data_IF_219676811075
#
_entry.id   IF_219676811075
#
_cell.length_a   1.000
_cell.length_b   1.000
_cell.length_c   1.000
_cell.angle_alpha   90.00
_cell.angle_beta   90.00
_cell.angle_gamma   90.00
#
_symmetry.space_group_name_H-M   'P 1'
#
loop_
_entity.id
_entity.type
_entity.pdbx_description
1 polymer ?
#
# COMPACT_ATOMS: atom_id res chain seq x y z
N UNK A 1 -3.04 -4.23 -15.17
CA UNK A 1 -2.75 -4.93 -14.26
C UNK A 1 -1.39 -4.73 -14.23
N UNK A 2 -1.10 -3.84 -13.14
CA UNK A 2 0.80 -3.08 -13.17
C UNK A 2 1.26 -4.14 -12.32
N UNK A 3 2.29 -4.85 -12.18
CA UNK A 3 2.96 -5.57 -11.46
C UNK A 3 4.72 -5.04 -10.93
N UNK A 4 4.65 -4.33 -9.83
CA UNK A 4 6.25 -4.34 -9.24
C UNK A 4 6.81 -4.46 -8.30
N UNK A 5 8.01 -4.79 -7.72
CA UNK A 5 8.63 -4.76 -5.64
C UNK A 5 8.66 -2.37 -6.17
N UNK A 6 8.36 -2.56 -4.29
CA UNK A 6 8.59 -1.35 -4.05
C UNK A 6 9.32 -1.60 -3.08
N UNK A 7 10.44 -0.56 -2.78
CA UNK A 7 10.71 -0.66 -1.55
C UNK A 7 10.91 0.67 -1.21
N UNK A 8 11.01 0.50 0.39
CA UNK A 8 10.72 1.73 1.56
C UNK A 8 12.07 1.49 2.28
N UNK A 9 13.13 2.36 2.36
CA UNK A 9 14.29 2.32 2.80
C UNK A 9 13.77 2.52 4.15
N UNK A 10 14.79 2.37 5.06
CA UNK A 10 14.61 2.30 6.98
C UNK A 10 15.11 3.79 7.16
N UNK A 11 13.81 4.15 8.40
CA UNK A 11 13.74 5.65 8.22
C UNK A 11 12.98 6.85 7.30
N UNK A 12 12.00 6.17 6.23
CA UNK A 12 11.40 6.94 5.26
C UNK A 12 10.30 6.90 5.02
N UNK A 13 9.45 8.10 4.66
CA UNK A 13 8.34 7.74 4.67
C UNK A 13 7.62 8.20 3.09
N UNK A 14 7.03 7.89 2.80
CA UNK A 14 5.79 8.43 1.44
C UNK A 14 4.98 9.38 2.24
N UNK A 15 4.88 10.57 1.69
CA UNK A 15 4.02 11.79 1.92
C UNK A 15 2.59 11.18 1.68
N UNK A 16 1.54 11.53 2.76
CA UNK A 16 -0.01 11.28 2.25
C UNK A 16 -0.09 12.09 1.28
N UNK A 17 -0.74 11.69 0.12
CA UNK A 17 -1.53 11.67 -1.59
C UNK A 17 -2.48 10.75 -1.87
N UNK A 18 -2.83 11.23 -2.35
CA UNK A 18 -3.97 10.39 -3.22
C UNK A 18 -3.58 10.25 -4.78
N UNK A 19 -3.69 8.98 -5.45
CA UNK A 19 -3.58 8.51 -6.58
C UNK A 19 -4.25 9.24 -7.51
N UNK A 20 -4.25 9.79 -8.69
CA UNK A 20 -5.13 10.34 -9.58
C UNK A 20 -5.49 9.35 -10.84
N UNK A 21 -4.60 8.78 -11.25
CA UNK A 21 -4.85 7.51 -12.35
C UNK A 21 -6.15 6.91 -11.97
N UNK A 22 -7.30 7.33 -12.41
CA UNK A 22 -8.72 6.66 -12.08
C UNK A 22 -8.73 4.95 -13.03
N UNK A 23 -7.37 4.85 -13.90
CA UNK A 23 -7.50 3.27 -14.39
C UNK A 23 -7.36 2.63 -13.28
N UNK A 24 -6.38 2.40 -12.85
CA UNK A 24 -5.52 1.91 -11.24
C UNK A 24 -5.53 1.98 -10.13
N UNK A 25 -7.25 2.15 -9.48
CA UNK A 25 -7.85 2.80 -8.64
C UNK A 25 -7.40 1.58 -7.30
N UNK A 26 -7.18 0.46 -7.82
CA UNK A 26 -6.95 -0.84 -6.28
C UNK A 26 -5.66 -1.01 -6.67
N UNK A 27 -4.93 -1.65 -5.42
CA UNK A 27 -3.79 -1.58 -5.08
C UNK A 27 -3.75 -2.95 -4.30
N UNK A 28 -3.42 -4.52 -5.13
CA UNK A 28 -3.12 -5.30 -3.74
C UNK A 28 -2.14 -5.48 -3.38
N UNK A 29 -1.28 -5.11 -1.78
CA UNK A 29 -0.14 -5.09 -1.69
C UNK A 29 0.08 -6.83 -1.28
N UNK A 30 1.41 -7.15 -1.33
CA UNK A 30 1.50 -8.50 -0.72
C UNK A 30 3.40 -8.83 -0.04
N UNK A 31 3.13 -8.14 0.94
CA UNK A 31 4.55 -7.91 1.82
C UNK A 31 5.32 -9.30 1.07
N UNK A 32 6.83 -8.79 1.17
CA UNK A 32 7.43 -9.96 0.93
C UNK A 32 8.73 -9.68 1.88
N UNK A 33 9.44 -8.56 2.35
CA UNK A 33 10.17 -8.01 2.95
C UNK A 33 9.66 -6.89 4.05
N UNK A 34 9.69 -7.39 5.49
CA UNK A 34 8.98 -6.39 5.92
C UNK A 34 9.69 -6.12 7.55
N UNK A 35 9.17 -5.68 8.42
CA UNK A 35 9.76 -5.00 9.85
C UNK A 35 8.41 -4.63 10.72
N UNK A 36 8.63 -4.99 11.97
CA UNK A 36 7.18 -4.51 12.84
C UNK A 36 6.91 -3.10 12.67
N UNK A 37 8.07 -2.19 12.64
CA UNK A 37 7.89 -0.74 12.80
C UNK A 37 7.42 -0.31 11.24
N UNK A 38 7.25 -0.94 10.06
CA UNK A 38 6.73 -0.78 8.81
C UNK A 38 4.91 -0.64 8.56
N UNK A 39 4.52 0.51 8.44
CA UNK A 39 2.83 0.91 8.06
C UNK A 39 2.67 1.26 6.86
N UNK A 40 1.23 0.91 6.65
CA UNK A 40 0.78 1.50 5.64
C UNK A 40 -0.61 1.91 6.44
N UNK A 41 -1.20 3.56 5.72
CA UNK A 41 -1.55 4.74 6.93
C UNK A 41 -2.83 5.32 5.49
N UNK A 42 -3.70 5.06 5.70
CA UNK A 42 -4.89 5.77 5.33
C UNK A 42 -6.16 6.75 5.91
N UNK A 43 -6.59 7.85 5.00
CA UNK A 43 -8.11 8.23 5.81
C UNK A 43 -8.87 7.64 5.38
N UNK A 44 -10.07 6.87 6.04
CA UNK A 44 -11.35 6.57 5.97
C UNK A 44 -12.19 7.82 5.84
N UNK A 45 -13.67 7.35 5.20
CA UNK A 45 -14.53 7.92 4.73
C UNK A 45 -15.20 9.17 5.68
N UNK A 46 -14.55 9.11 7.13
CA UNK A 46 -14.84 9.76 8.43
C UNK A 46 -13.83 10.50 9.05
N UNK A 47 -12.86 10.62 8.00
CA UNK A 47 -11.87 11.43 8.27
C UNK A 47 -10.71 10.59 9.65
N UNK A 48 -10.63 10.01 9.46
CA UNK A 48 -10.19 9.13 10.78
C UNK A 48 -8.91 8.49 10.02
N UNK A 49 -7.88 7.97 10.89
CA UNK A 49 -6.48 7.71 10.23
C UNK A 49 -7.00 6.00 10.55
N UNK A 50 -6.70 5.27 9.42
CA UNK A 50 -6.38 3.85 9.49
C UNK A 50 -4.83 3.47 9.72
N UNK A 51 -4.27 2.60 10.45
CA UNK A 51 -2.60 2.71 10.13
C UNK A 51 -2.46 0.94 10.52
N UNK A 52 -1.85 0.51 9.42
CA UNK A 52 -1.74 -1.01 9.26
C UNK A 52 -0.12 -1.24 9.41
N UNK A 53 0.01 -2.10 10.08
CA UNK A 53 1.21 -3.40 10.01
C UNK A 53 0.72 -4.66 8.95
N UNK A 54 1.49 -4.53 7.55
CA UNK A 54 1.20 -5.67 6.87
C UNK A 54 2.11 -6.87 6.94
N UNK A 55 1.93 -8.00 7.51
CA UNK A 55 2.72 -8.96 8.05
C UNK A 55 3.48 -9.67 6.49
N UNK A 56 4.43 -10.14 6.52
CA UNK A 56 5.11 -11.20 5.36
C UNK A 56 4.15 -12.65 5.43
N UNK A 57 3.45 -12.83 5.81
CA UNK A 57 2.96 -13.92 5.91
C UNK A 57 1.98 -14.77 4.97
N UNK A 58 2.07 -14.20 3.82
CA UNK A 58 1.66 -14.56 2.25
C UNK A 58 0.01 -14.07 2.30
N UNK A 59 -0.33 -12.89 3.22
CA UNK A 59 -1.69 -12.42 3.11
C UNK A 59 -1.32 -11.05 2.13
N UNK A 60 -2.83 -11.03 1.28
CA UNK A 60 -2.62 -10.00 0.46
C UNK A 60 -3.73 -8.87 0.84
N UNK A 61 -3.42 -7.85 0.59
CA UNK A 61 -3.68 -6.79 1.44
C UNK A 61 -4.13 -5.80 0.24
N UNK A 62 -5.36 -5.22 -0.03
CA UNK A 62 -5.99 -4.26 -1.10
C UNK A 62 -6.30 -2.69 -0.35
N UNK A 63 -5.62 -1.86 -0.87
CA UNK A 63 -6.00 -0.56 -1.06
C UNK A 63 -6.59 0.34 -1.74
N UNK A 64 -7.53 1.25 -1.23
CA UNK A 64 -8.01 1.89 -2.13
C UNK A 64 -7.21 3.12 -2.71
N UNK A 65 -6.62 3.24 -3.36
CA UNK A 65 -5.77 4.66 -3.78
C UNK A 65 -6.31 6.20 -3.90
N UNK A 66 -7.85 5.55 -4.61
CA UNK A 66 -8.31 6.46 -4.63
C UNK A 66 -8.63 7.83 -3.15
N UNK A 67 -8.28 6.99 -1.83
CA UNK A 67 -8.29 7.53 -0.80
C UNK A 67 -6.81 8.23 -0.60
N UNK A 68 -6.90 9.26 0.33
CA UNK A 68 -5.46 9.87 0.93
C UNK A 68 -4.91 8.92 1.92
N UNK A 69 -3.32 8.36 1.00
CA UNK A 69 -2.74 7.41 2.19
C UNK A 69 -1.70 7.43 1.63
N UNK A 70 -0.77 6.95 2.41
CA UNK A 70 0.90 6.87 2.94
C UNK A 70 1.35 5.74 3.00
N UNK A 71 2.85 5.48 3.32
CA UNK A 71 3.63 4.77 3.58
C UNK A 71 5.13 4.82 4.89
N UNK A 72 5.14 4.51 5.86
CA UNK A 72 6.23 4.80 6.57
C UNK A 72 6.74 3.42 6.78
N UNK A 73 8.02 3.42 6.88
CA UNK A 73 9.00 2.53 7.46
C UNK A 73 10.03 3.03 8.82
N UNK A 74 9.76 2.94 10.00
CA UNK A 74 10.42 3.68 10.95
C UNK A 74 11.11 2.66 11.92
N UNK A 75 11.30 1.39 11.27
CA UNK A 75 12.26 0.23 11.44
C UNK A 75 14.23 0.62 10.77
N UNK A 76 14.73 -0.47 11.12
CA UNK A 76 16.35 -0.62 10.47
C UNK A 76 16.55 -1.17 9.88
N UNK A 77 15.68 -1.51 8.85
CA UNK A 77 15.75 -2.71 7.65
C UNK A 77 14.60 -2.09 6.63
N UNK A 78 15.15 -2.10 5.63
CA UNK A 78 14.16 -1.79 4.23
C UNK A 78 12.78 -2.60 4.31
N UNK A 79 11.98 -2.34 3.91
CA UNK A 79 10.51 -3.38 3.12
C UNK A 79 10.34 -3.26 1.99
N UNK A 80 10.26 -4.43 1.19
CA UNK A 80 9.72 -5.02 0.12
C UNK A 80 8.52 -5.57 0.45
N UNK A 81 7.08 -4.40 -0.58
CA UNK A 81 5.96 -5.28 -0.80
C UNK A 81 6.04 -5.87 -2.65
N UNK A 82 5.54 -6.70 -3.23
CA UNK A 82 4.96 -6.73 -4.27
C UNK A 82 3.56 -6.38 -4.37
N UNK A 83 3.14 -5.14 -5.26
CA UNK A 83 2.01 -4.22 -5.81
C UNK A 83 1.98 -4.74 -6.75
N UNK A 84 0.69 -4.96 -7.08
CA UNK A 84 -0.05 -5.10 -8.01
C UNK A 84 -1.71 -4.12 -8.64
N UNK A 85 -1.60 -3.32 -9.30
CA UNK A 85 -2.43 -2.69 -9.63
C UNK A 85 -3.21 -3.05 -10.30
N UNK A 86 -4.34 -2.83 -10.09
CA UNK A 86 -5.59 -3.29 -11.11
C UNK A 86 -6.40 -2.30 -11.28
N UNK A 87 -6.99 -2.58 -12.28
CA UNK A 87 -8.14 -1.90 -12.87
C UNK A 87 -9.27 -2.48 -12.69
N UNK A 88 -10.15 -1.54 -11.85
CA UNK A 88 -11.49 -1.78 -11.57
C UNK A 88 -12.30 -2.43 -12.15
N UNK A 89 -12.72 -1.83 -13.48
CA UNK A 89 -13.27 -2.02 -14.65
C UNK A 89 -13.33 -3.11 -15.69
N UNK A 90 -12.25 -3.91 -15.70
CA UNK A 90 -11.23 -4.59 -16.32
C UNK A 90 -11.17 -5.92 -15.72
N UNK A 91 -10.37 -5.73 -14.35
CA UNK A 91 -9.86 -6.37 -13.84
C UNK A 91 -10.59 -7.39 -12.60
N UNK A 92 -11.77 -6.77 -12.24
CA UNK A 92 -12.18 -7.27 -10.99
C UNK A 92 -13.92 -7.05 -11.44
N UNK A 93 -14.52 -6.36 -12.39
CA UNK A 93 -16.05 -6.38 -12.43
C UNK A 93 -15.88 -7.04 -14.07
N UNK A 94 -16.25 -8.30 -13.75
CA UNK A 94 -17.11 -9.47 -14.64
C UNK A 94 -17.39 -10.32 -13.77
#
# INVERSE_FOLDING_TARGET
>A
TRTRFAFLAPNYEIKPHIDYNTTYSIRVHIPIITNPDSYLCAYDYEGNIIRRHFPADGTCWFLNTGMRHWAENNGTEGRIHLIISLNGQQDIVH
#
